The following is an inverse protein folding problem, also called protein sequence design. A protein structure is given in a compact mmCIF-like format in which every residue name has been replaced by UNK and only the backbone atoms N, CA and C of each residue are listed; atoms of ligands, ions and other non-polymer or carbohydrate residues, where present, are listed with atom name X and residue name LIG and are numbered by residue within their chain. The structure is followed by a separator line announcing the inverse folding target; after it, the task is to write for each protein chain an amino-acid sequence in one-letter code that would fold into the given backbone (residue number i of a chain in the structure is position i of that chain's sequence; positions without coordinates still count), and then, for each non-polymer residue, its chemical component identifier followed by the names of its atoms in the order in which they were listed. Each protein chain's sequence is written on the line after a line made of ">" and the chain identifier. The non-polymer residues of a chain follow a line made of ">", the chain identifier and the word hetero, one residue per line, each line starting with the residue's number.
data_IF_533073258732
#
_entry.id   IF_533073258732
#
_cell.length_a   1.000
_cell.length_b   1.000
_cell.length_c   1.000
_cell.angle_alpha   90.00
_cell.angle_beta   90.00
_cell.angle_gamma   90.00
#
_symmetry.space_group_name_H-M   'P 1'
#
loop_
_entity.id
_entity.type
_entity.pdbx_description
1 polymer ?
#
# COMPACT_ATOMS: atom_id res chain seq x y z
N UNK A 1 -32.51 -2.33 4.48
CA UNK A 1 -33.05 -3.60 3.74
C UNK A 1 -32.78 -4.56 4.82
N UNK A 2 -34.19 -5.40 4.95
CA UNK A 2 -34.52 -6.03 6.32
C UNK A 2 -33.52 -7.73 5.59
N UNK A 3 -33.24 -8.12 6.65
CA UNK A 3 -32.38 -9.40 6.50
C UNK A 3 -32.58 -10.38 5.41
N UNK A 4 -33.70 -10.59 4.80
CA UNK A 4 -34.50 -11.40 3.95
C UNK A 4 -34.72 -10.79 2.38
N UNK A 5 -34.68 -9.48 2.30
CA UNK A 5 -34.96 -9.38 0.64
C UNK A 5 -33.86 -8.79 -0.15
N UNK A 6 -33.99 -9.48 -1.69
CA UNK A 6 -33.11 -9.73 -2.45
C UNK A 6 -31.92 -7.71 -2.52
N UNK A 7 -31.50 -7.59 -2.84
CA UNK A 7 -30.78 -6.53 -3.60
C UNK A 7 -31.35 -5.30 -4.17
N UNK A 8 -32.13 -4.51 -3.60
CA UNK A 8 -32.76 -3.72 -4.37
C UNK A 8 -31.40 -2.71 -5.50
N UNK A 9 -31.23 -2.74 -6.67
CA UNK A 9 -30.19 -1.77 -6.78
C UNK A 9 -31.08 -0.23 -7.12
N UNK A 10 -31.90 -0.05 -7.05
CA UNK A 10 -32.30 0.90 -7.02
C UNK A 10 -32.88 2.36 -5.44
N UNK A 11 -32.24 1.32 -4.93
CA UNK A 11 -32.69 1.84 -3.24
C UNK A 11 -31.16 2.89 -3.15
N UNK A 12 -31.80 3.73 -3.01
CA UNK A 12 -30.41 5.10 -2.90
C UNK A 12 -29.24 5.06 -3.26
N UNK A 13 -28.22 4.73 -3.07
CA UNK A 13 -26.82 4.57 -3.86
C UNK A 13 -26.15 3.30 -4.10
N UNK A 14 -27.16 2.23 -3.93
CA UNK A 14 -27.15 0.73 -4.71
C UNK A 14 -26.37 0.60 -6.17
N UNK A 15 -27.15 1.45 -6.35
CA UNK A 15 -26.94 1.35 -7.92
C UNK A 15 -25.44 1.48 -8.40
N UNK A 16 -24.80 2.92 -8.30
CA UNK A 16 -23.24 2.81 -7.62
C UNK A 16 -22.35 1.85 -7.19
N UNK A 17 -23.07 1.64 -5.99
CA UNK A 17 -21.93 0.48 -5.29
C UNK A 17 -22.43 -0.34 -6.13
N UNK A 18 -23.08 -1.28 -6.22
CA UNK A 18 -23.24 -2.19 -7.06
C UNK A 18 -22.59 -2.35 -8.38
N UNK A 19 -22.33 -0.89 -9.11
CA UNK A 19 -21.70 -0.66 -10.62
C UNK A 19 -20.19 -0.74 -10.11
N UNK A 20 -19.65 -0.40 -8.78
CA UNK A 20 -18.10 -0.21 -8.59
C UNK A 20 -17.76 -2.17 -8.40
N UNK A 21 -18.73 -2.43 -7.44
CA UNK A 21 -18.44 -4.17 -7.35
C UNK A 21 -18.53 -4.96 -8.69
N UNK A 22 -19.32 -4.49 -9.73
CA UNK A 22 -19.16 -5.36 -11.58
C UNK A 22 -18.17 -5.44 -11.89
N UNK A 23 -17.64 -3.67 -11.64
CA UNK A 23 -16.29 -3.59 -12.37
C UNK A 23 -15.32 -4.27 -12.38
N UNK A 24 -14.87 -4.31 -10.80
CA UNK A 24 -13.91 -4.76 -9.78
C UNK A 24 -13.75 -6.33 -10.74
N UNK A 25 -15.05 -6.92 -10.62
CA UNK A 25 -15.44 -8.73 -11.06
C UNK A 25 -15.01 -8.55 -13.11
N UNK A 26 -15.54 -7.77 -13.36
CA UNK A 26 -15.54 -7.50 -14.42
C UNK A 26 -13.59 -7.82 -14.99
N UNK A 27 -13.61 -6.18 -14.05
CA UNK A 27 -12.01 -6.80 -14.44
C UNK A 27 -10.87 -7.69 -15.04
N UNK A 28 -10.97 -8.19 -13.92
CA UNK A 28 -10.60 -9.60 -13.44
C UNK A 28 -10.89 -11.12 -14.42
N UNK A 29 -12.27 -10.82 -14.30
CA UNK A 29 -13.01 -11.78 -15.60
C UNK A 29 -12.56 -11.66 -16.79
N UNK A 30 -12.12 -10.35 -17.36
CA UNK A 30 -11.90 -10.06 -18.74
C UNK A 30 -10.48 -10.36 -18.95
N UNK A 31 -9.79 -10.16 -17.68
CA UNK A 31 -8.17 -10.62 -18.28
C UNK A 31 -8.01 -11.92 -18.00
N UNK A 32 -7.10 -12.50 -19.42
CA UNK A 32 -6.90 -13.45 -19.28
C UNK A 32 -5.99 -14.46 -18.67
N UNK A 33 -5.35 -13.22 -18.00
CA UNK A 33 -3.76 -13.66 -17.46
C UNK A 33 -4.40 -13.71 -15.60
N UNK A 34 -5.60 -13.46 -15.31
CA UNK A 34 -5.81 -13.20 -14.10
C UNK A 34 -6.94 -14.59 -13.87
N UNK A 35 -7.38 -14.79 -12.77
CA UNK A 35 -8.18 -16.03 -12.16
C UNK A 35 -8.55 -15.80 -10.76
N UNK A 36 -9.92 -15.70 -10.67
CA UNK A 36 -10.35 -15.17 -9.33
C UNK A 36 -10.18 -16.39 -8.08
N UNK A 37 -9.75 -16.16 -7.51
CA UNK A 37 -9.67 -17.31 -5.82
C UNK A 37 -10.66 -17.48 -5.24
N UNK A 38 -10.96 -16.52 -4.71
CA UNK A 38 -12.36 -15.69 -3.90
C UNK A 38 -12.85 -14.62 -4.20
N UNK A 39 -13.73 -14.89 -3.66
CA UNK A 39 -14.70 -13.73 -3.28
C UNK A 39 -15.51 -13.45 -2.33
N UNK A 40 -14.94 -12.43 -1.11
CA UNK A 40 -14.96 -12.68 -0.10
C UNK A 40 -16.27 -11.40 0.40
N UNK A 41 -17.40 -11.82 0.74
CA UNK A 41 -18.55 -10.57 1.08
C UNK A 41 -18.96 -11.08 2.57
N UNK A 42 -18.47 -9.04 3.21
CA UNK A 42 -18.61 -9.30 4.70
C UNK A 42 -19.42 -8.20 4.59
N UNK A 43 -21.08 -8.85 5.41
CA UNK A 43 -22.24 -7.93 5.81
C UNK A 43 -21.43 -7.64 7.41
N UNK A 44 -22.32 -6.30 7.62
CA UNK A 44 -21.84 -5.46 9.11
C UNK A 44 -23.75 -4.73 9.39
N UNK A 45 -23.75 -5.07 10.45
CA UNK A 45 -25.01 -3.66 11.00
C UNK A 45 -24.19 -2.90 11.75
N UNK A 46 -25.03 -1.87 12.23
CA UNK A 46 -24.67 -0.66 13.00
C UNK A 46 -25.66 -1.06 14.53
N UNK A 47 -24.77 -0.56 15.29
CA UNK A 47 -24.06 -0.68 16.85
C UNK A 47 -26.15 -0.49 17.85
N UNK A 48 -26.89 -0.36 16.71
CA UNK A 48 -28.39 -0.65 17.68
C UNK A 48 -28.96 -1.85 17.63
N UNK A 49 -29.21 -2.31 18.93
CA UNK A 49 -29.86 -3.49 19.13
C UNK A 49 -29.52 -4.71 19.85
N UNK A 50 -29.76 -5.93 19.76
CA UNK A 50 -29.06 -7.14 20.40
C UNK A 50 -28.38 -7.64 19.46
N UNK A 51 -26.67 -8.56 19.95
CA UNK A 51 -25.79 -8.60 19.34
C UNK A 51 -26.35 -9.76 18.19
N UNK A 52 -27.24 -10.37 18.82
CA UNK A 52 -27.79 -11.66 17.86
C UNK A 52 -28.46 -11.73 16.94
N UNK A 53 -29.45 -10.21 16.91
CA UNK A 53 -29.97 -9.68 15.93
C UNK A 53 -29.32 -9.37 15.16
N UNK A 54 -28.18 -8.45 15.25
CA UNK A 54 -27.43 -7.89 14.31
C UNK A 54 -26.42 -8.71 13.78
N UNK A 55 -25.62 -9.45 14.04
CA UNK A 55 -25.32 -11.08 13.47
C UNK A 55 -26.25 -11.51 12.25
N UNK A 56 -27.66 -11.48 12.55
CA UNK A 56 -28.39 -12.16 11.67
C UNK A 56 -28.66 -10.77 10.94
N UNK A 57 -28.82 -10.08 10.73
CA UNK A 57 -28.76 -8.87 9.77
C UNK A 57 -27.30 -8.33 8.81
N UNK A 58 -26.50 -8.69 9.87
CA UNK A 58 -25.33 -8.48 8.82
C UNK A 58 -25.02 -10.02 8.00
N UNK A 59 -25.65 -11.25 8.43
CA UNK A 59 -25.14 -12.24 7.37
C UNK A 59 -26.15 -11.98 6.40
N UNK A 60 -27.24 -11.59 7.08
CA UNK A 60 -28.63 -12.20 5.86
C UNK A 60 -28.14 -10.62 4.74
N UNK A 61 -27.70 -9.82 4.98
CA UNK A 61 -27.34 -8.99 3.86
C UNK A 61 -26.04 -8.97 3.07
N UNK A 62 -25.24 -10.04 3.90
CA UNK A 62 -23.90 -10.62 2.38
C UNK A 62 -24.46 -11.79 2.04
N UNK A 63 -25.15 -12.63 2.40
CA UNK A 63 -26.35 -13.75 1.77
C UNK A 63 -27.16 -12.70 0.23
N UNK A 64 -27.86 -12.00 0.68
CA UNK A 64 -28.70 -11.22 -0.40
C UNK A 64 -27.66 -10.86 -1.84
N UNK A 65 -26.41 -10.31 -1.27
CA UNK A 65 -25.10 -9.32 -2.40
C UNK A 65 -24.71 -11.19 -2.95
N UNK A 66 -24.25 -12.19 -2.19
CA UNK A 66 -23.87 -12.85 -2.71
C UNK A 66 -24.77 -13.88 -3.73
N UNK A 67 -25.97 -13.54 -3.52
CA UNK A 67 -27.13 -14.49 -4.45
C UNK A 67 -27.04 -13.45 -5.77
N UNK A 68 -27.18 -12.22 -5.70
CA UNK A 68 -27.04 -10.97 -6.41
C UNK A 68 -25.87 -11.48 -7.28
N UNK A 69 -24.88 -11.51 -6.78
CA UNK A 69 -23.73 -11.59 -7.86
C UNK A 69 -23.33 -12.34 -8.34
N UNK A 70 -24.12 -14.01 -7.43
CA UNK A 70 -23.90 -15.58 -8.32
C UNK A 70 -25.11 -15.50 -9.55
N UNK A 71 -26.41 -14.98 -9.35
CA UNK A 71 -27.40 -14.66 -10.56
C UNK A 71 -26.69 -14.02 -11.57
N UNK A 72 -25.68 -12.61 -11.27
CA UNK A 72 -25.11 -11.80 -12.62
C UNK A 72 -24.17 -12.45 -13.39
N UNK A 73 -23.06 -13.29 -12.40
CA UNK A 73 -22.07 -14.14 -13.35
C UNK A 73 -22.30 -15.84 -12.71
N UNK A 74 -23.14 -16.33 -13.32
CA UNK A 74 -23.24 -17.51 -13.38
C UNK A 74 -22.30 -18.66 -14.13
N UNK A 75 -20.82 -18.34 -14.42
CA UNK A 75 -19.97 -18.52 -14.89
C UNK A 75 -18.79 -19.11 -13.05
N UNK A 76 -19.00 -18.04 -12.47
CA UNK A 76 -18.18 -17.90 -11.42
C UNK A 76 -18.56 -18.92 -10.55
N UNK A 77 -17.98 -20.35 -9.78
CA UNK A 77 -18.12 -21.10 -9.10
C UNK A 77 -18.71 -20.49 -7.88
N UNK A 78 -20.20 -21.38 -7.19
CA UNK A 78 -20.74 -20.89 -5.93
C UNK A 78 -19.76 -21.15 -4.64
N UNK A 79 -18.61 -22.24 -4.90
CA UNK A 79 -17.59 -22.33 -4.13
C UNK A 79 -16.70 -21.44 -3.68
N UNK A 80 -16.36 -20.18 -4.91
CA UNK A 80 -15.67 -19.55 -4.86
C UNK A 80 -16.27 -18.05 -3.94
N UNK A 81 -17.49 -17.95 -3.36
CA UNK A 81 -17.91 -17.07 -2.38
C UNK A 81 -17.89 -17.36 -1.32
N UNK A 82 -17.17 -16.52 -0.65
CA UNK A 82 -17.24 -16.60 0.76
C UNK A 82 -18.30 -15.64 1.30
N UNK A 83 -18.81 -16.18 2.76
CA UNK A 83 -19.72 -15.09 3.27
C UNK A 83 -18.99 -14.92 4.77
N UNK A 84 -18.61 -13.73 5.32
CA UNK A 84 -18.62 -13.53 6.72
C UNK A 84 -19.51 -12.68 7.09
N UNK A 85 -19.83 -12.38 8.16
CA UNK A 85 -20.63 -11.33 9.18
C UNK A 85 -19.45 -10.68 9.54
N UNK A 86 -19.77 -9.23 9.51
CA UNK A 86 -18.89 -8.31 10.40
C UNK A 86 -19.04 -7.88 11.82
N UNK A 87 -20.50 -8.68 11.82
CA UNK A 87 -20.83 -7.97 13.26
C UNK A 87 -21.61 -6.28 13.38
N UNK A 88 -21.02 -5.37 14.25
CA UNK A 88 -21.68 -4.27 14.60
C UNK A 88 -20.57 -4.12 14.42
N UNK A 89 -20.64 -3.09 13.27
CA UNK A 89 -19.45 -2.11 12.37
C UNK A 89 -18.91 -0.95 13.49
N UNK A 90 -17.91 -1.26 14.67
CA UNK A 90 -17.89 -0.13 15.40
C UNK A 90 -16.50 0.43 14.96
N UNK A 91 -15.85 -0.12 14.44
CA UNK A 91 -14.75 0.01 13.90
C UNK A 91 -14.83 1.16 12.66
N UNK A 92 -16.07 1.82 11.72
CA UNK A 92 -16.45 2.82 11.28
C UNK A 92 -17.05 3.77 11.95
N UNK A 93 -17.78 3.49 13.20
CA UNK A 93 -18.28 3.97 14.10
C UNK A 93 -17.10 5.14 14.78
N UNK A 94 -16.25 4.35 14.85
CA UNK A 94 -15.04 5.37 15.87
C UNK A 94 -14.47 6.53 14.42
N UNK A 95 -14.36 5.92 13.31
CA UNK A 95 -13.29 6.91 12.52
C UNK A 95 -14.96 8.32 12.63
N UNK A 96 -16.18 7.55 12.31
CA UNK A 96 -17.38 8.60 11.57
C UNK A 96 -17.42 9.76 12.82
N UNK A 97 -17.13 9.02 14.29
CA UNK A 97 -16.96 10.32 15.14
C UNK A 97 -15.88 10.92 15.24
N UNK A 98 -14.51 10.48 15.21
CA UNK A 98 -13.14 11.14 15.27
C UNK A 98 -13.72 12.55 13.87
N UNK A 99 -13.94 11.82 12.77
CA UNK A 99 -14.01 13.06 12.01
C UNK A 99 -15.34 13.94 11.65
N UNK A 100 -16.09 13.50 12.87
CA UNK A 100 -17.52 14.64 12.97
C UNK A 100 -17.32 15.81 14.08
N UNK A 101 -18.57 16.82 13.78
CA UNK A 101 -18.45 18.19 14.55
C UNK A 101 -19.12 17.57 15.79
N UNK A 102 -19.48 16.45 16.18
CA UNK A 102 -20.80 15.94 16.96
C UNK A 102 -19.71 16.52 18.42
N UNK A 103 -20.91 17.33 19.54
CA UNK A 103 -20.25 17.62 20.76
C UNK A 103 -20.36 15.97 21.52
N UNK A 104 -19.23 16.27 22.55
CA UNK A 104 -19.10 15.14 23.26
C UNK A 104 -18.32 14.04 22.97
N UNK A 105 -17.93 14.12 21.51
CA UNK A 105 -16.94 12.70 20.22
C UNK A 105 -15.84 12.29 21.86
N UNK A 106 -15.29 13.05 22.44
CA UNK A 106 -15.02 11.81 23.28
C UNK A 106 -14.91 11.21 24.41
N UNK A 107 -15.55 11.93 25.07
CA UNK A 107 -16.60 10.62 25.99
C UNK A 107 -16.89 9.50 25.12
N UNK A 108 -17.49 9.71 23.85
CA UNK A 108 -18.03 8.81 23.39
C UNK A 108 -16.83 8.20 22.67
N UNK A 109 -16.02 8.49 22.47
CA UNK A 109 -14.61 7.55 21.93
C UNK A 109 -13.81 7.00 23.35
N UNK A 110 -13.93 7.57 24.11
CA UNK A 110 -13.38 6.93 25.74
C UNK A 110 -14.52 5.68 26.01
N UNK A 111 -15.80 5.88 26.04
CA UNK A 111 -16.55 4.72 26.30
C UNK A 111 -16.19 3.38 25.16
N UNK A 112 -16.18 3.68 23.99
CA UNK A 112 -15.79 2.68 22.69
C UNK A 112 -14.35 2.17 23.16
N UNK A 113 -13.12 2.74 23.70
CA UNK A 113 -12.23 2.60 23.63
C UNK A 113 -12.40 1.50 25.56
N UNK A 114 -12.98 2.03 26.32
CA UNK A 114 -13.14 1.32 28.03
C UNK A 114 -13.86 0.45 28.07
N UNK A 115 -14.95 -0.08 27.46
CA UNK A 115 -16.18 -0.87 27.69
C UNK A 115 -16.17 -1.60 26.17
N UNK A 116 -16.15 -2.82 26.37
CA UNK A 116 -16.48 -3.98 25.43
C UNK A 116 -18.00 -4.23 25.26
N UNK A 117 -17.80 -4.58 24.21
CA UNK A 117 -19.39 -5.19 23.56
C UNK A 117 -20.50 -5.46 24.91
N UNK A 118 -19.88 -7.00 24.97
CA UNK A 118 -20.38 -7.61 26.53
C UNK A 118 -20.50 -6.52 27.78
N UNK A 119 -19.15 -6.21 27.78
CA UNK A 119 -19.35 -5.12 28.87
C UNK A 119 -20.33 -4.00 29.27
N UNK A 120 -21.20 -4.25 28.38
CA UNK A 120 -22.22 -2.50 28.46
C UNK A 120 -22.00 -1.38 27.35
N UNK A 121 -20.86 -1.42 26.68
CA UNK A 121 -20.56 -0.05 25.91
C UNK A 121 -21.34 0.71 25.15
N UNK A 122 -22.57 -0.54 24.75
CA UNK A 122 -23.49 0.14 24.67
C UNK A 122 -25.10 1.19 25.28
N UNK A 123 -25.04 0.40 26.35
CA UNK A 123 -25.76 1.04 27.53
C UNK A 123 -25.19 2.10 28.37
N UNK A 124 -23.81 2.66 28.27
CA UNK A 124 -23.49 3.42 28.53
C UNK A 124 -23.24 4.51 27.87
N UNK A 125 -23.06 4.56 26.35
CA UNK A 125 -23.83 5.51 25.36
C UNK A 125 -24.95 5.93 25.04
N UNK A 126 -25.86 5.04 25.37
CA UNK A 126 -27.28 5.62 25.41
C UNK A 126 -27.30 6.34 26.77
N UNK A 127 -26.43 6.34 28.23
CA UNK A 127 -26.85 6.96 29.01
C UNK A 127 -26.14 7.98 29.44
N UNK A 128 -25.20 8.36 28.11
CA UNK A 128 -24.48 9.44 27.99
C UNK A 128 -25.00 10.56 27.93
N UNK A 129 -25.13 11.82 28.97
CA UNK A 129 -25.69 13.41 28.44
C UNK A 129 -26.92 12.75 28.00
N UNK A 130 -27.46 12.28 28.82
CA UNK A 130 -29.01 11.60 29.04
C UNK A 130 -29.77 11.30 27.68
N UNK A 131 -28.53 10.79 26.75
CA UNK A 131 -28.94 10.15 25.39
C UNK A 131 -28.62 10.55 24.31
N UNK A 132 -28.16 12.32 24.44
CA UNK A 132 -28.10 13.48 23.18
C UNK A 132 -26.77 12.99 22.67
N UNK A 133 -25.84 12.30 22.45
CA UNK A 133 -24.61 11.58 21.72
C UNK A 133 -24.89 10.37 20.93
N UNK A 134 -26.23 9.18 21.77
CA UNK A 134 -26.32 8.19 21.16
C UNK A 134 -27.58 8.62 19.86
N UNK A 135 -28.61 9.24 20.50
CA UNK A 135 -29.62 10.00 19.26
C UNK A 135 -28.79 10.84 18.19
N UNK A 136 -28.01 11.20 18.09
CA UNK A 136 -27.12 11.78 17.24
C UNK A 136 -26.74 10.68 16.65
N UNK A 137 -26.21 9.87 16.86
CA UNK A 137 -25.44 9.14 16.36
C UNK A 137 -26.17 7.68 15.38
N UNK A 138 -27.69 7.86 16.39
CA UNK A 138 -28.42 6.95 15.84
C UNK A 138 -29.06 7.78 14.51
N UNK A 139 -29.00 8.97 14.05
CA UNK A 139 -29.58 9.80 13.18
C UNK A 139 -28.13 9.92 12.24
N UNK A 140 -27.29 10.33 12.78
CA UNK A 140 -26.28 10.89 11.41
C UNK A 140 -25.53 10.01 10.62
N UNK A 141 -25.36 8.64 11.94
CA UNK A 141 -23.66 8.12 11.82
C UNK A 141 -24.29 6.58 11.17
N UNK A 142 -25.68 6.01 12.41
CA UNK A 142 -25.87 4.41 12.10
C UNK A 142 -25.83 3.75 10.82
N UNK A 143 -26.88 4.72 10.16
CA UNK A 143 -27.41 4.61 8.73
C UNK A 143 -26.10 3.89 7.65
N UNK A 144 -25.22 4.50 7.72
CA UNK A 144 -24.17 4.80 6.97
C UNK A 144 -23.16 3.06 7.52
N UNK A 145 -23.16 2.57 8.67
CA UNK A 145 -22.76 1.35 9.64
C UNK A 145 -22.94 0.21 8.53
N UNK A 146 -24.86 0.59 8.22
CA UNK A 146 -25.27 -1.26 7.63
C UNK A 146 -24.91 -1.22 6.03
N UNK A 147 -23.45 -1.84 5.95
CA UNK A 147 -23.11 -2.27 4.63
C UNK A 147 -22.62 -3.51 4.59
N UNK A 148 -22.44 -3.58 3.14
CA UNK A 148 -22.03 -5.28 2.90
C UNK A 148 -20.36 -4.05 2.11
N UNK A 149 -19.05 -5.37 2.25
CA UNK A 149 -18.11 -4.84 1.72
C UNK A 149 -17.67 -6.01 0.70
N UNK A 150 -17.15 -6.31 -0.27
CA UNK A 150 -16.30 -7.16 -1.11
C UNK A 150 -15.23 -6.96 -1.65
N UNK A 151 -14.39 -8.04 -1.19
CA UNK A 151 -13.29 -8.09 -1.59
C UNK A 151 -12.95 -9.42 -2.79
N UNK A 152 -12.32 -9.51 -4.03
CA UNK A 152 -11.84 -10.08 -4.91
C UNK A 152 -10.58 -10.38 -4.51
N UNK A 153 -10.47 -12.03 -4.14
CA UNK A 153 -8.81 -12.27 -4.07
C UNK A 153 -8.82 -13.12 -5.34
N UNK A 154 -7.28 -12.79 -5.96
CA UNK A 154 -7.18 -13.52 -7.61
C UNK A 154 -5.87 -13.60 -7.79
N UNK A 155 -5.45 -14.69 -8.45
CA UNK A 155 -4.03 -14.93 -8.85
C UNK A 155 -3.85 -14.58 -10.23
N UNK A 156 -2.45 -13.77 -10.55
CA UNK A 156 -2.07 -13.54 -11.64
C UNK A 156 -1.31 -14.54 -12.13
N UNK A 157 -1.05 -15.39 -13.18
CA UNK A 157 -0.38 -16.54 -13.75
C UNK A 157 1.08 -15.40 -14.11
N UNK A 158 2.05 -16.54 -13.81
CA UNK A 158 3.50 -15.85 -13.90
C UNK A 158 3.51 -15.36 -15.88
N UNK A 159 4.77 -14.84 -15.91
CA UNK A 159 5.40 -14.26 -17.34
C UNK A 159 6.35 -14.62 -17.95
N UNK A 160 6.93 -14.88 -18.84
CA UNK A 160 8.56 -15.34 -19.01
C UNK A 160 9.16 -13.73 -19.35
N UNK A 161 10.55 -13.75 -19.69
CA UNK A 161 11.13 -12.49 -19.79
C UNK A 161 10.51 -11.44 -20.95
N UNK A 162 9.83 -12.22 -22.05
CA UNK A 162 9.70 -11.77 -23.03
C UNK A 162 8.18 -11.40 -22.92
N UNK A 163 7.27 -12.23 -22.32
CA UNK A 163 5.99 -11.77 -22.33
C UNK A 163 5.52 -10.40 -20.72
N UNK A 164 6.73 -10.28 -20.09
CA UNK A 164 6.51 -9.58 -18.87
C UNK A 164 7.08 -8.26 -19.69
N UNK A 165 8.21 -8.01 -20.91
CA UNK A 165 8.08 -7.05 -22.01
C UNK A 165 6.97 -6.57 -22.31
N UNK A 166 6.39 -7.55 -22.74
CA UNK A 166 5.06 -6.79 -23.46
C UNK A 166 3.85 -6.44 -22.49
N UNK A 167 4.05 -6.76 -21.39
CA UNK A 167 3.07 -6.94 -20.04
C UNK A 167 3.12 -5.26 -19.43
N UNK A 168 4.53 -5.31 -19.39
CA UNK A 168 4.86 -4.06 -18.65
C UNK A 168 4.65 -2.79 -18.97
N UNK A 169 4.38 -2.79 -20.58
CA UNK A 169 4.02 -1.83 -21.05
C UNK A 169 2.28 -1.26 -21.06
N UNK A 170 1.35 -2.41 -20.79
CA UNK A 170 0.15 -2.35 -21.07
C UNK A 170 -0.29 -2.74 -19.55
N UNK A 171 0.39 -3.15 -18.80
CA UNK A 171 -0.47 -4.12 -17.41
C UNK A 171 0.46 -4.03 -16.30
N UNK A 172 1.25 -3.28 -16.20
CA UNK A 172 2.47 -3.23 -15.39
C UNK A 172 2.24 -3.74 -13.76
N UNK A 173 1.06 -3.08 -13.44
CA UNK A 173 0.13 -4.19 -12.15
C UNK A 173 0.32 -5.20 -12.42
N UNK A 174 -0.05 -5.93 -13.11
CA UNK A 174 0.39 -7.70 -13.83
C UNK A 174 1.69 -8.24 -13.18
N UNK A 175 2.65 -7.63 -13.32
CA UNK A 175 4.06 -8.11 -12.99
C UNK A 175 4.41 -8.33 -11.57
N UNK A 176 4.60 -9.44 -11.11
CA UNK A 176 5.46 -9.05 -10.15
C UNK A 176 6.74 -8.67 -9.52
N UNK A 177 7.38 -8.11 -8.45
CA UNK A 177 8.37 -7.50 -8.34
C UNK A 177 9.93 -8.06 -9.21
N UNK A 178 9.76 -9.45 -8.76
CA UNK A 178 10.69 -10.21 -9.85
C UNK A 178 10.66 -10.20 -10.88
N UNK A 179 9.37 -10.33 -11.80
CA UNK A 179 9.40 -9.95 -13.39
C UNK A 179 9.49 -8.62 -13.71
N UNK A 180 9.31 -7.76 -13.11
CA UNK A 180 10.19 -6.08 -13.24
C UNK A 180 11.28 -6.60 -13.18
N UNK A 181 12.23 -6.98 -12.64
CA UNK A 181 13.72 -7.20 -12.35
C UNK A 181 13.69 -8.26 -13.57
N UNK A 182 13.19 -9.17 -14.10
CA UNK A 182 13.79 -10.40 -14.94
C UNK A 182 13.71 -8.85 -16.61
N UNK A 183 13.03 -8.37 -16.69
CA UNK A 183 12.46 -7.11 -17.76
C UNK A 183 13.69 -6.24 -18.16
N UNK A 184 14.15 -5.68 -16.29
CA UNK A 184 15.04 -4.76 -16.20
C UNK A 184 16.31 -5.84 -16.83
N UNK A 185 16.46 -6.39 -16.71
CA UNK A 185 18.11 -7.45 -17.01
C UNK A 185 18.01 -7.62 -18.66
N UNK A 186 17.08 -7.22 -19.39
CA UNK A 186 16.41 -7.34 -20.69
C UNK A 186 17.38 -5.91 -21.06
N UNK A 187 17.67 -4.80 -20.55
CA UNK A 187 17.60 -3.54 -21.17
C UNK A 187 19.12 -3.24 -20.65
N UNK A 188 19.54 -2.48 -21.44
CA UNK A 188 21.00 -1.68 -21.41
C UNK A 188 20.84 -1.28 -20.18
N UNK A 189 21.90 -1.00 -19.17
CA UNK A 189 21.73 -0.59 -17.96
C UNK A 189 21.95 1.05 -17.87
N UNK A 190 21.22 1.88 -17.25
CA UNK A 190 20.64 3.30 -17.87
C UNK A 190 20.43 3.82 -18.70
N UNK A 191 19.81 2.79 -19.58
CA UNK A 191 18.57 3.43 -20.37
C UNK A 191 17.28 3.87 -19.88
N UNK A 192 16.83 5.07 -20.78
CA UNK A 192 15.49 5.20 -20.40
C UNK A 192 14.37 4.02 -20.02
N UNK A 193 14.52 2.86 -21.05
CA UNK A 193 13.47 1.70 -20.44
C UNK A 193 13.81 1.03 -19.05
N UNK A 194 14.95 0.79 -18.94
CA UNK A 194 15.75 0.38 -17.49
C UNK A 194 15.49 1.04 -16.46
N UNK A 195 15.54 2.92 -16.93
CA UNK A 195 15.72 3.60 -15.51
C UNK A 195 13.64 3.21 -15.06
N UNK A 196 12.94 3.39 -16.17
CA UNK A 196 11.94 3.55 -16.08
C UNK A 196 11.06 2.21 -15.20
N UNK A 197 11.59 1.38 -15.39
CA UNK A 197 11.20 0.15 -15.15
C UNK A 197 11.39 0.34 -13.28
N UNK A 198 12.79 0.83 -13.09
CA UNK A 198 12.49 1.16 -11.38
C UNK A 198 11.88 1.87 -10.88
N UNK A 199 11.41 3.16 -11.63
CA UNK A 199 10.03 4.15 -10.79
C UNK A 199 8.51 3.11 -11.17
N UNK A 200 8.32 2.70 -12.16
CA UNK A 200 7.45 1.58 -12.30
C UNK A 200 7.20 0.43 -11.22
N UNK A 201 8.32 0.02 -10.39
CA UNK A 201 8.83 -0.65 -9.42
C UNK A 201 8.06 -0.22 -7.99
N UNK A 202 8.96 0.64 -7.70
CA UNK A 202 8.45 1.60 -6.42
C UNK A 202 6.80 2.12 -6.82
N UNK A 203 6.16 2.64 -7.94
CA UNK A 203 4.80 2.62 -8.20
C UNK A 203 4.42 2.01 -7.59
N UNK A 204 4.59 0.57 -8.01
CA UNK A 204 3.86 -0.59 -7.91
C UNK A 204 3.68 -1.17 -6.70
N UNK A 205 4.67 -1.31 -6.49
CA UNK A 205 5.52 -1.94 -5.00
C UNK A 205 6.64 -0.61 -3.46
N UNK A 206 5.21 0.34 -3.06
CA UNK A 206 5.67 1.38 -2.50
C UNK A 206 6.11 0.93 -1.25
N UNK A 207 6.00 -0.20 -0.83
CA UNK A 207 6.71 -0.88 0.56
C UNK A 207 7.63 -1.71 0.45
N UNK A 208 8.26 -2.12 -0.59
CA UNK A 208 9.21 -2.76 -1.03
C UNK A 208 10.77 -1.48 -0.89
N UNK A 209 11.26 -1.83 0.09
CA UNK A 209 12.44 -1.37 0.36
C UNK A 209 13.50 -1.68 -0.75
N UNK A 210 13.49 -2.58 -1.26
CA UNK A 210 14.44 -2.95 -2.66
C UNK A 210 14.09 -2.37 -4.07
N UNK A 211 12.89 -2.10 -4.27
CA UNK A 211 12.68 -1.21 -5.13
C UNK A 211 13.00 -0.04 -4.94
N UNK A 212 12.66 0.28 -3.74
CA UNK A 212 13.06 2.41 -3.58
C UNK A 212 14.35 2.18 -3.55
N UNK A 213 15.46 1.24 -3.22
CA UNK A 213 17.02 1.39 -2.94
C UNK A 213 16.98 1.21 -4.58
N UNK A 214 17.01 0.14 -5.32
CA UNK A 214 17.32 0.59 -7.16
C UNK A 214 16.57 1.38 -7.96
N UNK A 215 15.47 1.79 -7.39
CA UNK A 215 15.50 3.13 -7.67
C UNK A 215 15.77 4.62 -7.80
N UNK A 216 16.71 4.65 -6.35
CA UNK A 216 17.73 5.53 -6.28
C UNK A 216 19.05 5.27 -6.49
N UNK A 217 19.18 4.19 -7.01
CA UNK A 217 20.57 3.56 -7.74
C UNK A 217 20.44 4.38 -8.97
N UNK A 218 19.10 3.62 -9.90
CA UNK A 218 18.78 3.90 -11.47
C UNK A 218 18.83 5.45 -11.33
N UNK A 219 18.35 6.17 -10.40
CA UNK A 219 18.36 7.82 -10.43
C UNK A 219 19.87 8.32 -10.21
N UNK A 220 20.47 7.67 -9.54
CA UNK A 220 22.35 8.29 -9.08
C UNK A 220 22.96 7.81 -10.27
N UNK A 221 22.66 6.60 -11.70
CA UNK A 221 23.18 6.57 -12.58
C UNK A 221 22.65 8.07 -13.86
N UNK A 222 21.63 8.15 -13.70
CA UNK A 222 21.27 9.11 -14.26
C UNK A 222 21.54 10.41 -13.85
N UNK A 223 22.57 10.60 -13.39
CA UNK A 223 22.65 12.56 -11.89
C UNK A 223 21.30 12.77 -11.54
N UNK A 224 20.57 12.29 -11.38
CA UNK A 224 19.21 12.85 -10.86
C UNK A 224 19.20 12.84 -9.50
N UNK A 225 20.06 13.16 -8.67
CA UNK A 225 20.39 13.00 -7.16
C UNK A 225 19.06 13.72 -6.47
N UNK A 226 17.88 14.61 -7.16
CA UNK A 226 17.12 14.86 -6.15
C UNK A 226 16.25 13.87 -6.33
N UNK A 227 15.91 13.11 -7.01
CA UNK A 227 15.19 12.22 -7.31
C UNK A 227 16.06 10.98 -5.89
N UNK A 228 17.39 10.26 -6.55
CA UNK A 228 17.71 9.87 -5.37
C UNK A 228 17.76 9.88 -4.18
N UNK A 229 17.70 11.32 -3.62
CA UNK A 229 17.46 11.37 -2.27
C UNK A 229 15.86 11.42 -1.89
N UNK A 230 15.36 11.73 -2.28
CA UNK A 230 13.39 11.61 -2.27
C UNK A 230 13.71 10.15 -1.79
N UNK A 231 14.28 8.64 -3.21
CA UNK A 231 13.93 7.91 -3.03
C UNK A 231 14.50 7.22 -1.49
N UNK A 232 16.23 7.34 -1.06
CA UNK A 232 16.67 7.00 -0.37
C UNK A 232 16.29 7.21 1.38
N UNK A 233 15.32 8.84 1.20
CA UNK A 233 14.58 9.21 2.68
C UNK A 233 13.43 8.71 2.48
N UNK A 234 12.74 8.10 1.79
CA UNK A 234 11.61 7.22 2.02
C UNK A 234 11.85 5.51 2.27
N UNK A 235 13.16 5.44 2.15
CA UNK A 235 13.26 3.75 2.91
C UNK A 235 13.00 4.04 3.81
N UNK A 236 11.73 2.85 4.56
CA UNK A 236 11.58 2.70 6.19
C UNK A 236 11.76 1.31 6.49
N UNK A 237 13.03 1.45 7.18
CA UNK A 237 13.59 0.12 7.65
C UNK A 237 14.00 0.19 9.09
N UNK A 238 13.77 -0.96 10.02
CA UNK A 238 14.41 -0.74 11.38
C UNK A 238 15.78 -1.00 10.90
N UNK A 239 15.91 -1.75 10.13
CA UNK A 239 17.36 -2.64 10.37
C UNK A 239 18.08 -1.94 9.27
N UNK A 240 19.40 -1.95 9.43
CA UNK A 240 20.56 -1.20 8.19
C UNK A 240 20.73 -1.71 7.05
N UNK A 241 20.27 -1.25 5.95
CA UNK A 241 20.48 -1.67 4.41
C UNK A 241 21.70 -1.43 3.45
N UNK A 242 22.62 -2.13 3.15
CA UNK A 242 23.85 -2.07 2.74
C UNK A 242 23.81 -1.47 1.87
N UNK A 243 22.79 -1.82 0.92
CA UNK A 243 22.67 -1.21 -1.07
C UNK A 243 22.20 0.47 -0.17
N UNK A 244 21.11 0.34 0.61
CA UNK A 244 21.37 2.03 1.19
C UNK A 244 22.09 2.84 1.33
N UNK A 245 23.25 2.69 2.37
CA UNK A 245 24.27 3.28 2.78
C UNK A 245 25.21 3.43 1.83
N UNK A 246 25.49 2.04 0.87
CA UNK A 246 26.04 2.50 -0.17
C UNK A 246 25.96 3.78 -1.29
N UNK A 247 24.09 3.75 -1.84
CA UNK A 247 23.56 4.30 -2.40
C UNK A 247 23.54 5.86 -1.77
N UNK A 248 23.41 6.51 -0.13
CA UNK A 248 23.99 7.26 0.54
C UNK A 248 24.92 7.74 0.34
N UNK A 249 26.11 6.60 -0.15
CA UNK A 249 28.02 7.53 -0.17
C UNK A 249 27.76 7.75 -1.65
N UNK A 250 27.38 6.88 -2.40
CA UNK A 250 27.23 7.18 -4.06
C UNK A 250 26.56 9.06 -3.82
N UNK A 251 25.65 9.54 -3.56
CA UNK A 251 24.62 10.53 -3.74
C UNK A 251 26.05 11.84 -2.83
N UNK A 252 26.19 11.56 -1.73
CA UNK A 252 27.26 12.57 -1.55
C UNK A 252 28.81 12.76 -2.31
N UNK A 253 29.36 11.79 -2.53
CA UNK A 253 30.47 11.80 -3.41
C UNK A 253 30.36 12.40 -4.84
N UNK A 254 29.10 11.73 -5.76
CA UNK A 254 28.43 12.63 -6.82
C UNK A 254 28.12 13.58 -6.72
N UNK A 255 27.21 14.05 -6.08
CA UNK A 255 26.25 15.23 -6.47
C UNK A 255 27.45 16.59 -5.39
N UNK A 256 27.74 16.20 -4.21
CA UNK A 256 28.62 17.02 -3.52
C UNK A 256 29.97 16.57 -3.50
N UNK A 257 30.61 16.19 -3.95
CA UNK A 257 31.99 15.56 -4.19
C UNK A 257 32.61 15.20 -2.29
N UNK A 258 31.57 15.47 -1.49
CA UNK A 258 32.39 15.38 -0.45
C UNK A 258 32.96 13.64 0.52
N UNK A 259 33.75 13.84 -0.21
CA UNK A 259 34.62 12.42 -0.20
C UNK A 259 34.65 11.81 1.67
N UNK A 260 34.66 13.02 2.69
CA UNK A 260 34.86 13.00 4.07
C UNK A 260 33.33 12.14 4.49
N UNK A 261 32.23 13.06 4.09
CA UNK A 261 30.96 12.18 4.48
C UNK A 261 30.59 10.91 3.82
N UNK A 262 31.01 11.08 2.68
CA UNK A 262 30.71 9.47 2.19
C UNK A 262 31.61 8.20 2.45
N UNK A 263 32.63 8.47 2.67
CA UNK A 263 33.47 7.30 3.47
C UNK A 263 32.53 6.42 4.41
N UNK A 264 32.13 6.72 5.67
CA UNK A 264 31.73 6.37 6.45
C UNK A 264 30.30 5.60 5.95
N UNK A 265 29.69 5.64 5.18
CA UNK A 265 28.39 5.22 4.55
C UNK A 265 28.85 4.24 3.58
N UNK A 266 29.91 3.81 3.08
CA UNK A 266 30.81 2.68 2.44
C UNK A 266 31.33 1.85 2.80
N UNK A 267 32.02 2.32 4.51
CA UNK A 267 32.73 1.51 5.20
C UNK A 267 31.65 0.54 5.93
N UNK A 268 30.05 1.17 6.40
CA UNK A 268 29.32 0.92 7.11
C UNK A 268 28.82 -0.50 5.72
N UNK A 269 28.47 -0.18 5.10
CA UNK A 269 28.02 -1.30 3.88
C UNK A 269 28.89 -2.05 3.42
N UNK A 270 30.23 -1.76 3.34
CA UNK A 270 31.07 -2.81 3.24
C UNK A 270 31.67 -4.24 4.05
N UNK A 271 31.22 -3.49 5.54
CA UNK A 271 31.05 -4.27 7.19
C UNK A 271 29.76 -5.05 6.84
N UNK A 272 28.53 -4.46 6.37
CA UNK A 272 27.81 -5.58 6.44
C UNK A 272 27.82 -6.22 4.95
N UNK A 273 28.69 -5.86 4.83
CA UNK A 273 29.59 -7.45 3.35
C UNK A 273 29.04 -6.72 2.30
N UNK A 274 28.42 -5.71 1.67
CA UNK A 274 28.42 -5.57 0.07
C UNK A 274 29.90 -5.02 -0.44
N UNK A 275 30.28 -5.84 -1.23
CA UNK A 275 31.70 -5.94 -2.12
C UNK A 275 31.51 -4.43 -2.67
N UNK A 276 30.68 -4.06 -3.52
CA UNK A 276 30.95 -2.66 -4.45
C UNK A 276 31.03 -1.73 -3.66
N UNK A 277 30.76 -1.79 -2.08
CA UNK A 277 31.20 -0.80 -1.21
C UNK A 277 32.69 -0.58 -1.44
N UNK A 278 33.15 -1.50 -1.01
CA UNK A 278 35.41 -1.66 -1.49
C UNK A 278 35.49 -0.53 -2.90
N UNK A 279 35.02 -1.22 -3.59
CA UNK A 279 35.62 -0.23 -4.96
C UNK A 279 35.02 1.18 -5.19
N UNK A 280 34.33 1.61 -4.25
CA UNK A 280 33.93 3.18 -3.48
C UNK A 280 34.64 3.63 -3.05
N UNK A 281 35.28 3.10 -1.90
CA UNK A 281 36.15 3.65 -0.85
C UNK A 281 37.58 3.73 -2.12
N UNK A 282 38.10 2.54 -2.80
CA UNK A 282 39.21 2.76 -3.44
C UNK A 282 39.11 3.92 -4.56
N UNK A 283 37.78 4.16 -4.49
CA UNK A 283 37.95 5.28 -5.81
C UNK A 283 37.98 6.65 -4.93
N UNK A 284 37.32 6.48 -3.68
CA UNK A 284 37.63 8.00 -3.01
C UNK A 284 39.17 8.19 -2.65
N UNK A 285 39.93 7.05 -2.46
CA UNK A 285 41.39 6.89 -2.37
C UNK A 285 42.19 7.47 -3.45
N UNK A 286 41.69 7.57 -4.79
CA UNK A 286 42.15 7.66 -5.90
C UNK A 286 41.73 8.86 -6.08
N UNK A 287 40.90 9.70 -5.72
CA UNK A 287 40.14 10.77 -5.99
C UNK A 287 40.75 12.00 -5.42
N UNK A 288 41.42 11.56 -3.64
CA UNK A 288 41.89 12.29 -2.75
C UNK A 288 43.76 12.86 -3.46
N UNK A 289 44.11 11.09 -3.77
CA UNK A 289 45.31 11.45 -4.03
C UNK A 289 45.54 12.72 -4.94
N UNK A 290 45.42 12.36 -6.11
CA UNK A 290 44.48 13.39 -7.35
C UNK A 290 44.49 14.70 -7.36
N UNK A 291 43.62 15.07 -6.20
CA UNK A 291 43.61 16.38 -5.63
C UNK A 291 44.68 16.83 -4.64
N UNK A 292 45.44 16.13 -3.92
CA UNK A 292 46.64 16.39 -3.34
C UNK A 292 47.70 16.92 -3.98
N UNK A 293 48.01 16.05 -5.40
CA UNK A 293 48.86 15.74 -6.45
C UNK A 293 48.42 17.57 -7.43
N UNK A 294 47.40 17.60 -7.59
CA UNK A 294 46.83 18.86 -7.97
C UNK A 294 47.21 20.19 -7.00
N UNK A 295 47.09 20.55 -5.98
CA UNK A 295 46.99 21.38 -4.69
C UNK A 295 48.79 21.40 -4.94
N UNK A 296 49.29 20.46 -4.70
CA UNK A 296 50.94 20.33 -4.85
C UNK A 296 51.64 20.88 -5.87
N UNK A 297 51.18 21.09 -7.34
CA UNK A 297 51.00 21.28 -8.16
C UNK A 297 50.91 22.71 -8.50
N UNK A 298 49.76 23.40 -8.22
CA UNK A 298 49.80 24.78 -8.58
C UNK A 298 50.45 25.68 -6.88
N UNK A 299 50.70 25.26 -5.90
CA UNK A 299 52.10 25.52 -4.44
C UNK A 299 53.04 25.79 -5.26
N UNK A 300 53.59 24.94 -6.03
CA UNK A 300 54.96 24.90 -7.02
C UNK A 300 55.27 25.96 -8.16
N UNK A 301 53.94 26.57 -8.56
CA UNK A 301 53.92 27.23 -10.31
C UNK A 301 53.43 28.38 -9.16
N UNK A 302 52.71 28.37 -7.92
CA UNK A 302 52.12 30.11 -7.27
C UNK A 302 53.52 30.75 -6.67
N UNK A 303 55.06 30.05 -6.35
CA UNK A 303 56.06 30.64 -6.01
C UNK A 303 56.79 30.89 -7.08
N UNK A 304 56.51 31.14 -8.29
CA UNK A 304 57.56 32.06 -9.54
C UNK A 304 56.68 32.93 -9.89
#
# INVERSE_FOLDING_TARGET
>A
VCSSDPVNPEFGRNAAELEKIRRMIDLVQDDKDLTIKRIVIVGYASPEGSLAMNERLSEGRAKALRDYLQSRYPAIPGSLYSIRFGGENWDDLVKAVQTSDMPDKQAVLDIIDRYSIIGGREAKLMALKGGTPWRYMLREMFPSLRKVTVTVDYDVRNFDAEEAKAVVKTRPQNLSLNELYLVANTYEPGSEDFNSLFETAVRLYPESVTATVNAAVAALERRDFVGAERYLRSVKSPDRIPECDNAWGLLLMLRDQDYDRAAPYFEAARAAGLEAAQQNLDEIDRLRRNLDEIKTAELKNGDR
#
